data_IF_998110565026
#
_entry.id   IF_998110565026
#
_cell.length_a   1.000
_cell.length_b   1.000
_cell.length_c   1.000
_cell.angle_alpha   90.00
_cell.angle_beta   90.00
_cell.angle_gamma   90.00
#
_symmetry.space_group_name_H-M   'P 1'
#
loop_
_entity.id
_entity.type
_entity.pdbx_description
1 polymer ?
#
# COMPACT_ATOMS: atom_id res chain seq x y z
N UNK A 1 -8.05 35.04 0.18
CA UNK A 1 -7.69 33.57 -0.02
C UNK A 1 -8.36 32.80 0.83
N UNK A 2 -8.09 33.43 2.34
CA UNK A 2 -8.78 32.24 3.78
C UNK A 2 -9.92 31.58 3.40
N UNK A 3 -10.84 32.45 3.15
CA UNK A 3 -12.33 32.68 2.93
C UNK A 3 -12.51 31.45 1.38
N UNK A 4 -11.60 31.16 0.40
CA UNK A 4 -12.11 30.55 -0.05
C UNK A 4 -11.46 29.03 0.05
N UNK A 5 -10.34 28.98 0.93
CA UNK A 5 -9.71 27.81 1.91
C UNK A 5 -11.37 27.03 2.59
N UNK A 6 -11.77 27.89 3.50
CA UNK A 6 -12.62 27.62 4.51
C UNK A 6 -14.05 27.27 3.34
N UNK A 7 -14.33 27.68 2.61
CA UNK A 7 -15.88 27.39 2.09
C UNK A 7 -15.36 25.25 1.84
N UNK A 8 -14.47 25.98 0.76
CA UNK A 8 -14.08 24.15 0.31
C UNK A 8 -13.50 23.50 1.55
N UNK A 9 -13.33 23.33 3.00
CA UNK A 9 -13.18 22.59 3.57
C UNK A 9 -14.77 22.09 4.27
N UNK A 10 -15.70 23.70 4.44
CA UNK A 10 -17.21 23.20 5.05
C UNK A 10 -17.81 21.70 3.88
N UNK A 11 -17.73 22.63 2.57
CA UNK A 11 -18.51 21.28 1.21
C UNK A 11 -17.80 19.88 1.28
N UNK A 12 -16.31 20.00 1.61
CA UNK A 12 -15.99 18.36 1.73
C UNK A 12 -16.15 17.73 3.18
N UNK A 13 -16.15 18.52 3.87
CA UNK A 13 -16.94 18.16 5.32
C UNK A 13 -18.14 18.00 5.38
N UNK A 14 -19.24 18.40 4.48
CA UNK A 14 -20.63 18.51 4.06
C UNK A 14 -21.12 17.30 3.21
N UNK A 15 -20.20 16.78 2.50
CA UNK A 15 -20.24 15.94 1.47
C UNK A 15 -19.33 14.34 2.22
N UNK A 16 -18.61 14.78 3.32
CA UNK A 16 -17.84 13.82 3.74
C UNK A 16 -19.25 12.71 4.99
N UNK A 17 -20.14 13.06 5.79
CA UNK A 17 -20.64 13.47 6.75
C UNK A 17 -21.79 12.08 5.64
N UNK A 18 -22.29 12.39 4.72
CA UNK A 18 -23.57 11.89 4.21
C UNK A 18 -22.88 10.39 3.94
N UNK A 19 -21.78 9.95 3.39
CA UNK A 19 -21.21 8.73 2.97
C UNK A 19 -21.68 7.93 4.51
N UNK A 20 -20.63 8.27 5.53
CA UNK A 20 -21.00 7.32 6.83
C UNK A 20 -22.72 6.83 6.98
N UNK A 21 -23.84 8.34 7.13
CA UNK A 21 -24.64 8.54 7.38
C UNK A 21 -25.34 7.24 6.32
N UNK A 22 -25.53 7.13 5.02
CA UNK A 22 -25.35 6.51 3.60
C UNK A 22 -25.02 5.30 4.24
N UNK A 23 -23.92 4.34 4.43
CA UNK A 23 -23.37 3.26 5.34
C UNK A 23 -24.16 3.07 6.31
N UNK A 24 -24.40 3.33 7.54
CA UNK A 24 -24.93 2.97 8.54
C UNK A 24 -27.07 2.93 8.14
N UNK A 25 -26.98 3.42 7.16
CA UNK A 25 -28.83 3.53 6.85
C UNK A 25 -28.68 2.46 6.21
N UNK A 26 -27.94 2.03 5.01
CA UNK A 26 -28.07 0.61 3.88
C UNK A 26 -27.40 -0.55 5.10
N UNK A 27 -26.60 -0.59 5.65
CA UNK A 27 -26.03 -1.53 6.72
C UNK A 27 -26.94 -2.30 7.60
N UNK A 28 -27.70 -1.10 8.39
CA UNK A 28 -27.95 -0.95 9.75
C UNK A 28 -27.45 -1.68 10.70
N UNK A 29 -28.13 -1.84 12.34
CA UNK A 29 -27.51 -2.34 13.18
C UNK A 29 -26.17 -3.81 12.59
N UNK A 30 -27.58 -4.52 12.38
CA UNK A 30 -27.16 -6.47 12.34
C UNK A 30 -26.30 -6.04 11.15
N UNK A 31 -26.31 -5.38 9.85
CA UNK A 31 -24.93 -5.34 8.92
C UNK A 31 -23.75 -4.88 9.58
N UNK A 32 -23.74 -3.66 9.83
CA UNK A 32 -22.64 -3.05 10.81
C UNK A 32 -22.03 -4.33 11.98
N UNK A 33 -22.55 -4.75 12.49
CA UNK A 33 -22.20 -6.23 13.04
C UNK A 33 -21.36 -7.37 12.23
N UNK A 34 -22.29 -7.61 11.36
CA UNK A 34 -21.35 -8.59 10.46
C UNK A 34 -20.05 -8.08 10.03
N UNK A 35 -20.42 -6.35 8.99
CA UNK A 35 -18.96 -6.12 8.66
C UNK A 35 -17.70 -6.38 9.14
N UNK A 36 -18.14 -5.97 10.36
CA UNK A 36 -17.02 -6.12 12.03
C UNK A 36 -16.73 -7.67 12.02
N UNK A 37 -17.72 -8.60 11.77
CA UNK A 37 -17.13 -9.82 12.32
C UNK A 37 -16.53 -10.44 11.20
N UNK A 38 -16.76 -10.02 10.20
CA UNK A 38 -16.08 -10.17 8.58
C UNK A 38 -14.50 -10.04 8.94
N UNK A 39 -14.07 -8.72 8.60
CA UNK A 39 -13.24 -7.90 9.15
C UNK A 39 -12.69 -8.54 10.05
N UNK A 40 -12.74 -8.80 11.49
CA UNK A 40 -11.96 -9.58 12.44
C UNK A 40 -11.70 -10.80 11.61
N UNK A 41 -12.50 -11.98 10.94
CA UNK A 41 -12.15 -13.20 10.46
C UNK A 41 -11.10 -12.54 9.77
N UNK A 42 -11.22 -12.03 8.50
CA UNK A 42 -10.54 -11.47 7.20
C UNK A 42 -9.04 -11.58 7.84
N UNK A 43 -8.59 -11.22 8.89
CA UNK A 43 -7.21 -9.69 9.48
C UNK A 43 -6.91 -11.42 9.81
N UNK A 44 -7.98 -12.29 10.82
CA UNK A 44 -7.06 -13.20 11.51
C UNK A 44 -6.52 -14.41 10.35
N UNK A 45 -7.58 -14.22 9.68
CA UNK A 45 -7.10 -15.40 8.54
C UNK A 45 -5.94 -15.61 8.03
N UNK A 46 -5.35 -13.71 7.33
CA UNK A 46 -4.31 -13.62 6.55
C UNK A 46 -3.41 -13.44 7.40
N UNK A 47 -3.40 -13.19 8.53
CA UNK A 47 -2.48 -13.23 9.80
C UNK A 47 -1.88 -14.58 9.88
N UNK A 48 -2.53 -15.63 9.97
CA UNK A 48 -2.02 -17.00 9.99
C UNK A 48 -1.53 -17.53 8.85
N UNK A 49 -1.99 -16.94 7.76
CA UNK A 49 -1.42 -17.38 6.28
C UNK A 49 -0.10 -16.69 6.07
N UNK A 50 -0.13 -15.79 6.62
CA UNK A 50 1.50 -14.96 6.14
C UNK A 50 2.36 -15.08 7.55
N UNK A 51 1.99 -15.33 8.87
CA UNK A 51 3.31 -15.42 9.74
C UNK A 51 3.80 -16.21 9.81
N UNK A 52 3.98 -17.43 8.69
CA UNK A 52 5.41 -18.14 8.73
C UNK A 52 6.13 -17.07 8.04
N UNK A 53 6.16 -16.60 7.17
CA UNK A 53 6.73 -15.58 5.77
C UNK A 53 7.52 -14.01 6.66
N UNK A 54 6.05 -13.51 7.39
CA UNK A 54 6.30 -12.26 8.04
C UNK A 54 5.72 -12.18 9.25
N UNK A 55 6.50 -12.31 10.30
CA UNK A 55 5.80 -12.33 11.55
C UNK A 55 4.85 -11.37 11.82
N UNK A 56 3.86 -11.53 12.43
CA UNK A 56 2.94 -10.65 13.14
C UNK A 56 3.79 -9.95 14.44
N UNK A 57 3.67 -8.90 14.59
CA UNK A 57 4.34 -8.18 15.81
C UNK A 57 3.49 -8.38 16.60
N UNK A 58 2.03 -7.86 16.91
CA UNK A 58 1.72 -8.14 17.91
C UNK A 58 0.00 -8.38 17.83
N UNK A 59 0.04 -9.42 18.99
CA UNK A 59 -1.08 -10.62 19.20
C UNK A 59 -1.97 -10.55 20.27
N UNK A 60 -3.23 -10.49 20.37
CA UNK A 60 -3.51 -10.33 22.11
C UNK A 60 -3.51 -11.95 22.48
N UNK A 61 -4.54 -11.49 23.20
CA UNK A 61 -5.08 -12.93 24.26
C UNK A 61 -4.99 -14.26 22.78
N UNK A 62 -4.93 -15.62 23.55
CA UNK A 62 -5.62 -16.35 21.85
C UNK A 62 -4.46 -16.48 20.79
N UNK A 63 -3.33 -15.34 20.35
CA UNK A 63 -2.76 -15.46 19.83
C UNK A 63 -3.73 -14.87 18.53
N UNK A 64 -4.45 -14.17 18.78
CA UNK A 64 -5.76 -13.30 17.92
C UNK A 64 -5.39 -11.91 17.87
N UNK A 65 -5.46 -10.76 16.52
CA UNK A 65 -5.56 -9.72 16.21
C UNK A 65 -6.99 -9.07 16.20
N UNK A 66 -7.26 -8.12 16.05
CA UNK A 66 -8.02 -7.32 15.51
C UNK A 66 -8.58 -7.43 14.28
N UNK A 67 -9.08 -6.32 13.78
CA UNK A 67 -9.00 -6.16 12.08
C UNK A 67 -7.89 -5.61 11.08
N UNK A 68 -6.77 -5.25 11.98
CA UNK A 68 -5.64 -4.89 10.97
C UNK A 68 -4.55 -6.13 11.69
N UNK A 69 -3.38 -6.31 11.31
CA UNK A 69 -2.54 -6.85 11.71
C UNK A 69 -0.68 -5.77 11.15
N UNK A 70 0.36 -6.34 11.82
CA UNK A 70 1.50 -6.01 11.38
C UNK A 70 2.43 -6.64 11.44
N UNK A 71 2.94 -6.77 10.43
CA UNK A 71 4.07 -7.89 9.16
C UNK A 71 5.28 -6.99 9.78
N UNK A 72 6.41 -7.68 10.13
CA UNK A 72 7.63 -7.40 10.88
C UNK A 72 8.59 -8.05 9.78
N UNK A 73 9.20 -6.68 9.39
CA UNK A 73 10.14 -6.84 8.31
C UNK A 73 11.40 -6.60 8.86
N UNK A 74 11.73 -6.50 9.88
CA UNK A 74 13.04 -5.73 10.90
C UNK A 74 14.39 -6.72 10.72
N UNK A 75 13.85 -8.11 10.73
CA UNK A 75 14.85 -9.25 10.46
C UNK A 75 15.05 -9.57 9.85
N UNK A 76 13.87 -9.25 8.35
CA UNK A 76 14.74 -9.79 6.76
C UNK A 76 15.68 -8.83 6.42
N UNK A 77 16.50 -9.65 5.41
CA UNK A 77 17.57 -8.88 4.49
C UNK A 77 17.20 -8.03 3.27
N UNK A 78 15.62 -7.40 3.32
CA UNK A 78 15.20 -6.41 2.75
C UNK A 78 13.99 -6.03 3.59
N UNK A 79 14.42 -4.57 3.07
CA UNK A 79 12.85 -3.39 3.86
C UNK A 79 11.38 -3.96 3.71
N UNK A 80 10.45 -3.61 4.34
CA UNK A 80 9.41 -2.74 4.22
C UNK A 80 9.02 -2.11 2.65
N UNK A 81 9.42 -1.17 2.53
CA UNK A 81 9.30 -0.62 1.64
C UNK A 81 10.10 -1.74 0.03
N UNK A 82 11.15 -2.28 0.20
CA UNK A 82 10.73 -3.27 -0.82
C UNK A 82 9.79 -4.29 -0.93
N UNK A 83 9.45 -4.82 0.10
CA UNK A 83 8.51 -6.01 0.06
C UNK A 83 6.70 -5.33 -0.54
N UNK A 84 6.70 -4.07 0.05
CA UNK A 84 5.47 -2.98 -0.83
C UNK A 84 6.21 -2.84 -2.17
N UNK A 85 7.33 -2.47 -2.79
CA UNK A 85 7.15 -2.00 -3.94
C UNK A 85 7.22 -3.64 -5.13
N UNK A 86 7.69 -4.54 -4.20
CA UNK A 86 7.27 -5.84 -4.76
C UNK A 86 6.33 -6.65 -5.05
N UNK A 87 5.09 -5.77 -3.92
CA UNK A 87 3.84 -6.15 -3.96
C UNK A 87 3.32 -5.62 -5.52
N UNK A 88 3.65 -4.36 -5.71
CA UNK A 88 2.55 -3.55 -6.89
C UNK A 88 3.57 -4.60 -8.55
N UNK A 89 4.30 -5.04 -8.21
CA UNK A 89 4.72 -6.13 -8.98
C UNK A 89 3.26 -7.08 -9.24
N UNK A 90 3.00 -7.72 -8.51
CA UNK A 90 1.61 -8.52 -7.82
C UNK A 90 0.12 -8.12 -8.42
N UNK A 91 0.58 -6.58 -8.96
CA UNK A 91 -0.60 -5.91 -8.27
C UNK A 91 -1.42 -5.31 -7.81
N UNK A 92 -0.78 -5.21 -6.59
CA UNK A 92 -1.35 -5.23 -5.35
C UNK A 92 -0.73 -3.42 -4.92
N UNK A 93 -1.73 -2.64 -4.36
CA UNK A 93 -1.24 -1.00 -3.72
C UNK A 93 -0.80 -1.63 -2.72
N UNK A 94 0.62 -0.96 -2.30
CA UNK A 94 1.24 -1.12 -1.07
C UNK A 94 0.15 -0.74 0.17
N UNK A 95 0.62 -1.86 1.20
CA UNK A 95 0.15 -1.38 2.66
C UNK A 95 0.37 -0.51 2.97
N UNK A 96 0.39 0.02 4.48
CA UNK A 96 0.91 1.32 4.93
C UNK A 96 2.44 0.96 5.68
N UNK A 97 2.97 1.82 5.62
CA UNK A 97 4.42 1.23 5.92
C UNK A 97 4.67 1.86 7.05
N UNK A 98 6.27 1.36 7.95
CA UNK A 98 6.77 1.81 9.25
C UNK A 98 5.51 2.73 10.27
N UNK A 99 4.57 2.11 10.23
CA UNK A 99 3.59 2.39 11.30
C UNK A 99 2.90 1.17 12.28
N UNK A 100 2.62 1.41 13.16
CA UNK A 100 3.51 2.28 14.31
C UNK A 100 4.85 2.21 14.22
N UNK A 101 5.39 0.78 13.92
CA UNK A 101 7.29 0.50 14.39
C UNK A 101 7.72 0.79 12.86
N UNK A 102 8.68 0.98 13.01
CA UNK A 102 9.82 1.20 11.73
C UNK A 102 9.65 -0.23 11.12
N UNK A 103 9.71 -0.03 10.01
CA UNK A 103 10.14 -1.46 8.66
C UNK A 103 9.35 -2.54 8.98
N UNK A 104 7.96 -2.47 9.33
CA UNK A 104 6.59 -2.86 9.28
C UNK A 104 5.87 -2.53 8.10
N UNK A 105 4.51 -3.64 8.32
CA UNK A 105 3.69 -3.35 7.23
C UNK A 105 2.47 -3.47 7.94
N UNK A 106 1.45 -2.31 7.85
CA UNK A 106 0.15 -2.82 9.02
C UNK A 106 -0.56 -3.01 7.48
N UNK A 107 -1.17 -4.20 7.16
CA UNK A 107 -2.52 -4.65 6.42
C UNK A 107 -4.09 -4.86 7.53
N UNK A 108 -4.76 -3.92 6.62
CA UNK A 108 -6.09 -4.21 7.25
C UNK A 108 -7.19 -4.53 6.07
N UNK A 109 -7.61 -5.52 5.58
CA UNK A 109 -8.30 -6.55 5.26
C UNK A 109 -10.05 -5.74 5.65
N UNK A 110 -10.78 -5.33 5.15
CA UNK A 110 -12.02 -4.90 4.80
C UNK A 110 -13.44 -5.64 4.64
N UNK A 111 -14.28 -5.61 5.17
CA UNK A 111 -15.11 -6.08 4.63
C UNK A 111 -15.59 -6.86 3.10
N UNK A 112 -15.38 -5.67 2.84
CA UNK A 112 -15.68 -5.58 1.38
C UNK A 112 -14.64 -6.80 0.44
N UNK A 113 -13.63 -7.08 1.17
CA UNK A 113 -12.44 -8.09 0.30
C UNK A 113 -13.28 -9.59 0.27
N UNK A 114 -12.87 -10.03 -1.17
CA UNK A 114 -13.23 -11.46 -1.37
C UNK A 114 -12.76 -12.22 -0.67
N UNK A 115 -13.31 -13.50 -0.54
CA UNK A 115 -11.68 -14.55 0.15
C UNK A 115 -10.79 -14.84 -1.30
N UNK A 116 -11.95 -14.50 -2.55
CA UNK A 116 -10.42 -15.06 -3.89
C UNK A 116 -9.60 -13.93 -3.33
N UNK A 117 -9.36 -12.25 -3.17
CA UNK A 117 -8.54 -11.72 -3.49
C UNK A 117 -7.95 -11.56 -1.88
N UNK A 118 -8.32 -12.11 -0.82
CA UNK A 118 -7.37 -12.50 0.00
C UNK A 118 -6.49 -13.44 0.15
N UNK A 119 -7.35 -14.55 -0.88
CA UNK A 119 -6.48 -15.49 -1.26
C UNK A 119 -5.15 -15.06 -2.10
N UNK A 120 -5.39 -14.44 -3.25
CA UNK A 120 -4.48 -13.88 -4.11
C UNK A 120 -3.34 -12.96 -3.30
N UNK A 121 -3.62 -11.95 -2.48
CA UNK A 121 -2.21 -11.76 -1.15
C UNK A 121 -2.49 -12.03 -0.90
N UNK A 122 -2.74 -13.11 0.04
CA UNK A 122 -1.40 -14.53 1.35
C UNK A 122 -0.86 -15.11 -0.05
N UNK A 123 -1.44 -15.22 -1.07
CA UNK A 123 -0.13 -16.38 -2.28
C UNK A 123 0.80 -15.35 -2.48
N UNK A 124 0.74 -13.94 -2.93
CA UNK A 124 1.55 -13.08 -3.30
C UNK A 124 2.76 -12.35 -2.49
N UNK A 125 1.79 -12.31 -1.14
CA UNK A 125 3.04 -12.33 0.54
C UNK A 125 3.93 -13.29 0.76
N UNK A 126 3.20 -15.02 0.48
CA UNK A 126 3.80 -16.42 0.52
C UNK A 126 5.11 -16.06 -0.64
N UNK A 127 5.06 -15.59 -1.80
CA UNK A 127 5.89 -15.68 -3.21
C UNK A 127 7.14 -14.37 -2.58
N UNK A 128 6.33 -13.49 -2.17
CA UNK A 128 7.93 -12.71 -2.07
C UNK A 128 8.45 -13.12 -0.89
N UNK A 129 7.57 -14.06 0.37
CA UNK A 129 8.56 -14.00 1.59
C UNK A 129 9.65 -15.03 1.04
N UNK A 130 9.59 -16.27 -0.22
CA UNK A 130 10.73 -17.56 -0.47
C UNK A 130 11.40 -16.14 -1.80
N UNK A 131 10.97 -15.29 -2.24
CA UNK A 131 11.95 -14.59 -3.21
C UNK A 131 12.89 -13.73 -2.52
N UNK A 132 12.72 -13.47 -1.26
CA UNK A 132 13.20 -12.87 -0.10
C UNK A 132 15.02 -13.80 -0.01
N UNK A 133 14.83 -14.91 -0.04
CA UNK A 133 15.74 -15.86 0.62
C UNK A 133 16.52 -16.22 -0.68
N UNK A 134 15.47 -16.22 -1.70
CA UNK A 134 16.42 -17.00 -2.92
C UNK A 134 16.49 -16.23 -4.11
N UNK A 135 15.77 -14.86 -4.41
CA UNK A 135 16.24 -14.13 -5.29
C UNK A 135 15.99 -12.99 -4.66
N UNK A 136 16.90 -12.21 -3.62
CA UNK A 136 16.35 -11.09 -3.45
C UNK A 136 16.68 -9.99 -3.80
N UNK A 137 17.59 -10.08 -4.95
CA UNK A 137 17.86 -8.53 -5.93
C UNK A 137 16.12 -8.43 -6.50
N UNK A 138 15.29 -9.17 -6.84
CA UNK A 138 14.40 -9.01 -7.58
C UNK A 138 13.25 -8.09 -6.40
N UNK A 139 13.36 -8.18 -5.31
CA UNK A 139 12.34 -7.68 -4.35
C UNK A 139 13.23 -6.15 -4.63
N UNK A 140 14.70 -6.08 -4.38
CA UNK A 140 15.09 -4.93 -3.87
C UNK A 140 15.12 -4.02 -5.23
N UNK A 141 15.24 -4.81 -6.40
CA UNK A 141 15.03 -3.83 -7.78
C UNK A 141 13.52 -3.27 -8.33
N UNK A 142 12.43 -4.02 -7.00
CA UNK A 142 10.90 -3.62 -7.58
C UNK A 142 10.60 -2.84 -7.50
N UNK A 143 9.54 -2.03 -8.10
CA UNK A 143 8.79 -2.75 -8.93
C UNK A 143 9.36 -2.46 -10.22
N UNK A 144 8.94 -3.54 -11.30
CA UNK A 144 9.38 -3.21 -12.62
C UNK A 144 8.04 -2.38 -13.68
N UNK A 145 8.99 -1.23 -13.85
CA UNK A 145 7.86 -0.44 -14.56
C UNK A 145 7.84 -0.66 -15.83
N UNK A 146 7.39 -0.71 -17.21
CA UNK A 146 7.19 -0.87 -18.46
C UNK A 146 8.73 0.01 -19.02
N UNK A 147 8.87 1.05 -18.84
CA UNK A 147 10.49 2.10 -19.02
C UNK A 147 11.49 1.04 -18.77
N UNK A 148 11.38 -0.05 -17.51
CA UNK A 148 12.83 -0.69 -17.18
C UNK A 148 12.55 -1.78 -17.93
N UNK A 149 11.27 -2.65 -18.36
CA UNK A 149 11.39 -4.10 -18.83
C UNK A 149 11.75 -3.74 -20.46
N UNK A 150 11.63 -2.55 -21.26
CA UNK A 150 11.94 -2.56 -21.92
C UNK A 150 13.02 -1.60 -22.60
N UNK A 151 13.61 -1.53 -21.85
CA UNK A 151 15.26 -1.02 -21.70
C UNK A 151 16.41 -2.03 -21.61
N UNK A 152 17.16 -1.79 -21.45
CA UNK A 152 18.72 -2.40 -21.54
C UNK A 152 18.28 -3.40 -19.67
N UNK A 153 18.38 -4.28 -20.21
CA UNK A 153 18.03 -5.23 -18.68
C UNK A 153 19.44 -5.62 -18.37
N UNK A 154 19.75 -5.16 -17.26
CA UNK A 154 20.85 -5.66 -16.21
C UNK A 154 21.08 -6.12 -14.80
N UNK A 155 19.44 -6.98 -14.78
CA UNK A 155 19.34 -7.99 -13.45
C UNK A 155 19.84 -8.98 -14.21
N UNK A 156 20.67 -10.16 -12.93
CA UNK A 156 20.76 -11.38 -12.69
C UNK A 156 19.63 -12.21 -13.02
N UNK A 157 18.37 -11.93 -12.83
CA UNK A 157 17.32 -12.64 -12.78
C UNK A 157 16.57 -12.12 -14.67
N UNK A 158 15.35 -13.25 -15.00
CA UNK A 158 14.76 -12.85 -16.31
C UNK A 158 13.80 -11.66 -16.20
N UNK A 159 13.47 -10.99 -17.08
CA UNK A 159 12.23 -10.21 -17.62
C UNK A 159 10.51 -10.65 -17.08
N UNK A 160 10.63 -12.24 -17.48
CA UNK A 160 9.73 -13.25 -17.24
C UNK A 160 9.65 -13.26 -15.68
N UNK A 161 10.25 -13.76 -14.67
CA UNK A 161 10.62 -13.50 -13.66
C UNK A 161 10.10 -12.09 -12.77
N UNK A 162 10.48 -11.12 -13.07
CA UNK A 162 10.42 -9.95 -12.89
C UNK A 162 8.86 -9.78 -13.02
N UNK A 163 8.44 -9.71 -14.35
CA UNK A 163 6.98 -9.17 -14.56
C UNK A 163 5.88 -10.38 -14.45
N UNK A 164 5.79 -11.38 -14.55
CA UNK A 164 4.81 -12.47 -13.98
C UNK A 164 5.53 -13.35 -13.35
N UNK A 165 5.49 -12.88 -11.65
CA UNK A 165 5.68 -13.38 -10.65
C UNK A 165 4.47 -14.56 -10.16
N UNK A 166 3.21 -14.28 -11.11
CA UNK A 166 2.04 -15.17 -10.58
C UNK A 166 1.65 -16.06 -11.94
N UNK A 167 1.07 -17.01 -11.92
CA UNK A 167 0.22 -17.26 -13.12
C UNK A 167 -1.22 -17.31 -12.82
N UNK A 168 -1.88 -17.14 -13.74
CA UNK A 168 -1.91 -17.10 -15.08
C UNK A 168 -0.87 -15.58 -15.69
N UNK A 169 0.00 -15.69 -16.34
CA UNK A 169 0.72 -14.52 -16.84
C UNK A 169 -0.18 -13.09 -16.67
N UNK A 170 -0.48 -12.63 -16.47
CA UNK A 170 -0.81 -11.00 -16.40
C UNK A 170 -0.25 -10.31 -15.48
N UNK A 171 0.40 -9.48 -16.32
CA UNK A 171 1.35 -8.05 -16.14
C UNK A 171 0.13 -6.91 -15.21
N UNK A 172 0.56 -6.12 -14.12
CA UNK A 172 0.36 -5.41 -13.62
C UNK A 172 1.40 -4.56 -13.71
N UNK A 173 1.41 -3.03 -14.47
CA UNK A 173 2.37 -2.07 -15.04
C UNK A 173 2.55 -1.24 -13.72
N UNK A 174 3.57 -0.98 -13.06
CA UNK A 174 2.99 -0.35 -12.17
C UNK A 174 3.78 1.52 -12.83
N UNK A 175 2.77 2.31 -12.59
CA UNK A 175 2.85 3.62 -12.95
C UNK A 175 4.58 4.53 -12.71
N UNK A 176 5.11 4.45 -11.52
CA UNK A 176 6.13 4.90 -10.87
C UNK A 176 6.88 3.52 -10.33
N UNK A 177 8.49 4.07 -10.64
CA UNK A 177 9.48 3.01 -9.91
C UNK A 177 9.40 3.37 -8.45
N UNK A 178 11.31 3.46 -8.22
CA UNK A 178 11.59 4.26 -6.87
C UNK A 178 11.83 5.61 -7.04
N UNK A 179 11.53 6.20 -6.15
CA UNK A 179 12.09 7.46 -5.92
C UNK A 179 12.52 8.06 -5.04
N UNK A 180 13.34 9.07 -4.92
CA UNK A 180 14.01 9.75 -3.96
C UNK A 180 13.17 10.14 -2.97
N UNK A 181 12.58 10.38 -2.22
CA UNK A 181 11.59 10.52 -1.03
C UNK A 181 11.70 12.01 -0.23
N UNK A 182 13.21 11.60 -0.14
CA UNK A 182 13.71 12.44 1.20
C UNK A 182 14.06 13.74 0.18
N UNK A 183 14.53 13.92 -0.74
CA UNK A 183 14.54 14.95 -2.07
C UNK A 183 13.58 15.30 -2.46
N UNK A 184 12.53 14.66 -2.81
CA UNK A 184 11.26 15.01 -3.26
C UNK A 184 10.55 16.20 -2.16
N UNK A 185 10.61 15.59 -0.82
CA UNK A 185 9.78 16.20 0.35
C UNK A 185 11.08 17.69 0.81
N UNK A 186 11.83 17.51 0.08
CA UNK A 186 12.79 18.50 0.19
C UNK A 186 13.10 19.97 -1.00
N UNK A 187 12.69 19.07 -2.48
CA UNK A 187 12.47 19.93 -3.46
C UNK A 187 10.51 19.72 -4.00
N UNK A 188 9.93 20.62 -3.07
CA UNK A 188 8.52 20.62 -3.96
C UNK A 188 8.89 21.23 -4.97
N UNK A 189 8.18 21.12 -5.92
CA UNK A 189 8.17 21.43 -7.53
C UNK A 189 6.74 21.95 -7.16
N UNK A 190 6.02 23.47 -7.50
CA UNK A 190 4.71 23.49 -7.49
C UNK A 190 4.66 23.45 -9.24
N UNK A 191 3.69 22.21 -9.14
CA UNK A 191 2.80 22.08 -10.96
C UNK A 191 2.06 23.52 -11.21
N UNK A 192 1.28 24.06 -10.16
CA UNK A 192 0.65 25.19 -10.83
C UNK A 192 1.26 26.62 -11.20
N UNK A 193 2.43 26.41 -11.42
CA UNK A 193 3.56 27.67 -11.47
C UNK A 193 2.98 28.54 -12.43
N UNK A 194 2.29 27.75 -13.76
CA UNK A 194 1.85 28.31 -14.86
C UNK A 194 0.24 29.52 -14.81
N UNK A 195 -0.33 28.81 -13.38
CA UNK A 195 -1.47 29.65 -13.24
C UNK A 195 -1.70 30.56 -12.03
N UNK A 196 -0.21 31.14 -11.55
CA UNK A 196 0.18 32.17 -11.53
C UNK A 196 0.49 33.43 -12.26
N UNK A 197 0.34 34.84 -11.77
CA UNK A 197 0.70 35.94 -12.25
C UNK A 197 2.04 36.09 -12.01
N UNK A 198 2.94 36.96 -12.66
CA UNK A 198 3.82 37.12 -12.68
C UNK A 198 4.34 37.99 -10.62
N UNK A 199 3.20 38.88 -10.37
CA UNK A 199 3.42 39.34 -9.63
C UNK A 199 2.86 38.27 -8.04
N UNK A 200 2.54 37.58 -8.40
CA UNK A 200 1.74 36.27 -7.27
C UNK A 200 3.41 35.53 -7.30
N UNK A 201 4.07 34.89 -8.20
CA UNK A 201 5.09 34.19 -8.43
C UNK A 201 6.15 34.71 -7.54
N UNK A 202 6.56 36.29 -7.57
CA UNK A 202 7.28 37.18 -6.79
C UNK A 202 6.90 37.14 -5.28
N UNK A 203 5.66 36.78 -4.62
CA UNK A 203 5.12 36.92 -3.49
C UNK A 203 5.72 35.66 -2.78
N UNK A 204 5.68 34.32 -3.50
CA UNK A 204 5.90 33.14 -3.18
C UNK A 204 7.00 32.95 -3.01
N UNK A 205 8.41 33.70 -3.59
CA UNK A 205 9.95 33.18 -4.00
C UNK A 205 10.53 34.03 -2.74
N UNK A 206 9.48 34.61 -2.27
CA UNK A 206 10.42 35.47 -0.90
C UNK A 206 9.89 35.14 0.69
N UNK A 207 9.37 33.80 0.72
CA UNK A 207 9.61 33.06 2.23
C UNK A 207 10.35 31.95 2.36
#
# INVERSE_FOLDING_TARGET
HCSVRRQRQMCIRDSILPISWMYIRMMGGDGLRKASEVSLLSANWLAHKIDPYFKVLYKGANERIAHECIFDCRNLPVTAEDVAKRLMDYGFHAPTLSWPVLNTMMVEPTESESLDELQRFADAMEMIGREIFTVPDIVKNSPHTEAEVCGQWTHAYTREEACFPNQPKKKFWPAVGRIDNVYGDRNLVCSCSDYFTEEEKTVVGKK
#
